data_IF_601348533708
#
_entry.id   IF_601348533708
#
_cell.length_a   1.000
_cell.length_b   1.000
_cell.length_c   1.000
_cell.angle_alpha   90.00
_cell.angle_beta   90.00
_cell.angle_gamma   90.00
#
_symmetry.space_group_name_H-M   'P 1'
#
loop_
_entity.id
_entity.type
_entity.pdbx_description
1 polymer ?
#
# COMPACT_ATOMS: atom_id res chain seq x y z
N UNK A 1 11.39 21.96 2.59
CA UNK A 1 10.38 20.67 2.13
C UNK A 1 9.65 20.71 2.76
N UNK A 2 8.31 20.94 2.43
CA UNK A 2 7.01 20.56 2.99
C UNK A 2 6.77 19.29 3.55
N UNK A 3 6.27 19.14 4.44
CA UNK A 3 6.40 17.57 5.22
C UNK A 3 6.03 16.56 3.74
N UNK A 4 5.01 17.05 3.16
CA UNK A 4 4.02 15.79 2.32
C UNK A 4 4.51 16.14 0.72
N UNK A 5 5.66 16.33 0.38
CA UNK A 5 6.00 16.24 -1.17
C UNK A 5 7.40 15.54 -1.37
N UNK A 6 7.76 14.80 -2.38
CA UNK A 6 8.78 14.59 -2.83
C UNK A 6 9.16 15.06 -4.05
N UNK A 7 10.57 15.21 -4.33
CA UNK A 7 10.98 15.55 -6.11
C UNK A 7 11.25 14.53 -6.42
N UNK A 8 10.76 13.58 -7.59
CA UNK A 8 11.29 12.71 -8.38
C UNK A 8 11.44 12.98 -9.39
N UNK A 9 12.64 12.42 -10.38
CA UNK A 9 12.87 12.30 -11.69
C UNK A 9 12.78 10.94 -12.40
N UNK A 10 12.37 11.33 -13.37
CA UNK A 10 12.64 10.00 -14.47
C UNK A 10 13.84 9.98 -15.44
N UNK A 11 14.80 9.15 -15.52
CA UNK A 11 16.33 9.27 -16.17
C UNK A 11 15.77 8.60 -17.36
N UNK A 12 15.20 7.53 -17.20
CA UNK A 12 15.19 6.38 -18.05
C UNK A 12 14.21 7.48 -19.61
N UNK A 13 13.69 6.54 -20.44
CA UNK A 13 13.39 6.52 -22.03
C UNK A 13 11.68 6.18 -22.11
N UNK A 14 11.19 5.46 -20.85
CA UNK A 14 9.82 4.99 -20.84
C UNK A 14 9.07 5.92 -20.03
N UNK A 15 8.05 5.60 -19.72
CA UNK A 15 7.16 6.09 -18.97
C UNK A 15 6.91 5.18 -17.61
N UNK A 16 7.50 5.87 -16.36
CA UNK A 16 7.60 5.52 -15.46
C UNK A 16 6.30 4.98 -14.43
N UNK A 17 5.58 4.22 -14.25
CA UNK A 17 3.92 4.37 -12.98
C UNK A 17 4.04 3.98 -11.53
N UNK A 18 4.28 5.08 -10.74
CA UNK A 18 4.37 4.92 -9.21
C UNK A 18 2.90 4.81 -8.79
N UNK A 19 2.64 3.60 -8.12
CA UNK A 19 1.24 3.28 -7.91
C UNK A 19 1.04 4.01 -6.45
N UNK A 20 -0.44 4.50 -5.92
CA UNK A 20 -0.87 4.82 -4.73
C UNK A 20 -0.37 3.87 -3.50
N UNK A 21 -0.09 4.03 -2.63
CA UNK A 21 0.13 3.23 -1.83
C UNK A 21 1.43 2.76 -1.73
N UNK A 22 2.32 2.87 -2.64
CA UNK A 22 4.06 2.62 -2.97
C UNK A 22 4.63 3.15 -1.85
N UNK A 23 5.42 1.68 -1.02
CA UNK A 23 5.86 2.65 0.05
C UNK A 23 7.54 2.95 -0.84
N UNK A 24 8.56 4.13 -0.08
CA UNK A 24 9.51 4.68 -0.66
C UNK A 24 10.43 5.00 0.75
N UNK A 25 11.19 3.97 0.70
CA UNK A 25 12.31 3.51 1.93
C UNK A 25 13.36 4.32 1.82
N UNK A 26 13.83 5.29 2.85
CA UNK A 26 15.15 5.76 3.09
C UNK A 26 14.97 7.68 2.84
N UNK A 27 15.55 8.00 2.51
CA UNK A 27 15.83 9.70 2.95
C UNK A 27 15.50 10.34 3.75
N UNK A 28 15.15 11.22 4.76
CA UNK A 28 14.65 11.87 6.20
C UNK A 28 13.60 10.88 6.55
N UNK A 29 12.55 9.98 5.98
CA UNK A 29 11.73 9.64 6.56
C UNK A 29 11.16 8.27 5.69
N UNK A 30 10.77 7.49 5.54
CA UNK A 30 9.62 6.69 4.46
C UNK A 30 8.51 7.16 4.32
N UNK A 31 8.60 7.01 3.33
CA UNK A 31 6.80 7.31 2.83
C UNK A 31 5.91 6.39 1.82
N UNK A 32 4.63 6.77 1.42
CA UNK A 32 3.81 6.31 0.87
C UNK A 32 2.97 7.10 -0.08
N UNK A 33 2.96 7.07 -1.50
CA UNK A 33 2.82 7.69 -2.50
C UNK A 33 1.06 8.02 -2.57
N UNK A 34 0.60 9.36 -2.50
CA UNK A 34 -0.50 9.43 -1.99
C UNK A 34 -1.44 9.43 -2.92
N UNK A 35 -1.39 9.57 -4.43
CA UNK A 35 -1.77 9.33 -5.69
C UNK A 35 -1.22 8.37 -6.60
N UNK A 36 -1.86 7.90 -7.91
CA UNK A 36 -1.44 7.29 -9.01
C UNK A 36 -0.64 8.24 -9.49
N UNK A 37 1.00 8.28 -10.16
CA UNK A 37 1.78 9.18 -11.06
C UNK A 37 2.78 8.10 -11.93
N UNK A 38 2.20 8.66 -13.47
CA UNK A 38 2.47 8.89 -14.47
C UNK A 38 3.78 9.47 -14.83
N UNK A 39 5.30 9.42 -14.52
CA UNK A 39 6.27 10.24 -15.04
C UNK A 39 6.65 10.06 -16.76
N UNK A 40 6.74 11.04 -17.24
CA UNK A 40 6.96 11.24 -18.57
C UNK A 40 8.82 10.66 -18.55
N UNK A 41 9.42 10.00 -19.79
CA UNK A 41 10.54 9.84 -20.00
C UNK A 41 11.38 10.89 -19.84
N UNK A 42 12.65 11.17 -19.26
CA UNK A 42 13.37 12.12 -19.26
C UNK A 42 12.71 13.67 -18.50
N UNK A 43 11.70 13.51 -17.58
CA UNK A 43 11.17 14.59 -17.02
C UNK A 43 11.42 15.61 -16.25
N UNK A 44 12.79 15.77 -16.06
CA UNK A 44 13.35 16.52 -14.89
C UNK A 44 12.54 16.16 -13.58
N UNK A 45 12.55 16.89 -12.44
CA UNK A 45 12.27 16.53 -11.29
C UNK A 45 10.74 17.61 -11.75
N UNK A 46 9.30 16.50 -10.72
CA UNK A 46 8.51 16.34 -10.71
C UNK A 46 7.89 16.36 -9.05
N UNK A 47 7.39 17.15 -8.90
CA UNK A 47 6.50 17.01 -7.02
C UNK A 47 5.44 16.22 -7.10
N UNK A 48 5.65 15.07 -6.06
CA UNK A 48 4.88 13.96 -5.93
C UNK A 48 4.55 14.48 -4.28
N UNK A 49 2.91 14.08 -4.09
CA UNK A 49 2.42 13.78 -2.81
C UNK A 49 2.91 12.61 -1.97
N UNK A 50 2.90 12.67 -0.77
CA UNK A 50 3.34 11.34 -0.57
C UNK A 50 2.85 11.72 1.10
N UNK A 51 2.81 10.65 1.84
CA UNK A 51 2.72 10.40 3.20
C UNK A 51 3.42 10.39 4.33
N UNK A 52 3.96 10.34 5.17
CA UNK A 52 4.67 9.79 6.29
C UNK A 52 4.24 8.48 6.83
N UNK A 53 5.31 7.56 6.59
CA UNK A 53 4.83 5.98 6.92
C UNK A 53 5.99 5.83 8.10
N UNK A 54 6.46 6.74 8.56
CA UNK A 54 7.41 6.31 9.82
C UNK A 54 7.90 8.13 10.82
N UNK A 55 7.24 8.48 11.79
CA UNK A 55 6.96 9.51 12.67
C UNK A 55 8.24 9.41 13.16
N UNK A 56 8.82 11.03 13.85
CA UNK A 56 10.24 11.02 14.80
C UNK A 56 11.11 11.20 13.89
N UNK A 57 11.53 9.94 12.96
CA UNK A 57 13.12 10.18 12.32
C UNK A 57 13.18 11.10 11.06
N UNK A 58 14.10 12.13 11.89
CA UNK A 58 13.84 13.41 10.51
C UNK A 58 15.54 13.58 10.15
N UNK A 59 16.36 12.46 9.75
CA UNK A 59 17.59 12.39 9.90
C UNK A 59 17.96 12.19 8.57
N UNK A 60 19.60 12.49 7.68
CA UNK A 60 19.99 12.73 6.65
C UNK A 60 20.46 10.94 6.82
N UNK A 61 19.23 10.17 6.18
CA UNK A 61 19.31 9.00 5.23
C UNK A 61 19.59 9.13 4.27
N UNK A 62 20.93 8.19 3.10
CA UNK A 62 21.05 8.70 2.10
C UNK A 62 20.77 7.39 1.50
N UNK A 63 20.13 8.04 0.59
CA UNK A 63 19.41 7.31 -0.81
C UNK A 63 18.20 6.87 -0.59
N UNK A 64 17.26 6.57 -1.79
CA UNK A 64 15.95 5.95 -1.60
C UNK A 64 15.82 4.51 -1.91
N UNK A 65 14.72 3.87 -2.18
CA UNK A 65 14.71 2.39 -2.49
C UNK A 65 13.25 2.22 -2.54
N UNK A 66 12.65 1.50 -3.61
CA UNK A 66 11.20 1.32 -3.07
C UNK A 66 11.13 -0.14 -2.37
N UNK A 67 10.18 -0.11 -1.63
CA UNK A 67 10.02 -1.48 -0.70
C UNK A 67 9.01 -2.18 -1.82
N UNK A 68 9.48 -3.89 -1.52
CA UNK A 68 8.59 -4.52 -1.93
C UNK A 68 6.49 -4.75 -1.67
N UNK A 69 6.50 -3.80 -0.80
CA UNK A 69 5.05 -3.97 -0.51
C UNK A 69 4.30 -2.43 -0.69
N UNK A 70 3.52 -2.81 -1.47
CA UNK A 70 2.22 -1.33 -1.26
C UNK A 70 1.75 -1.43 0.23
N UNK A 71 1.39 -0.47 0.58
CA UNK A 71 0.58 -0.32 1.84
C UNK A 71 -0.61 -0.49 2.42
N UNK A 72 -1.16 -1.23 3.37
CA UNK A 72 -2.28 -2.22 3.67
C UNK A 72 -3.60 -1.39 3.36
N UNK A 73 -4.75 -1.96 2.74
CA UNK A 73 -5.81 -1.34 2.51
C UNK A 73 -6.12 0.28 3.22
N UNK A 74 -6.47 -0.21 4.31
CA UNK A 74 -6.40 0.99 5.54
C UNK A 74 -5.63 2.22 5.30
N UNK A 75 -4.40 1.87 5.48
CA UNK A 75 -3.34 3.64 4.86
C UNK A 75 -3.68 3.69 3.74
N UNK A 76 -3.84 3.22 2.46
CA UNK A 76 -4.18 3.60 1.18
C UNK A 76 -5.83 4.01 0.88
N UNK A 77 -6.51 4.02 1.86
CA UNK A 77 -7.67 4.41 2.22
C UNK A 77 -7.67 5.53 2.43
N UNK A 78 -7.10 5.60 3.26
CA UNK A 78 -6.59 7.39 4.16
C UNK A 78 -6.00 8.11 3.47
N UNK A 79 -5.40 7.58 2.40
CA UNK A 79 -4.14 8.88 1.55
C UNK A 79 -5.26 8.71 0.53
N UNK A 80 -6.40 7.73 0.24
CA UNK A 80 -7.22 8.76 -1.04
C UNK A 80 -7.89 9.35 -0.45
N UNK A 81 -8.53 9.37 0.45
CA UNK A 81 -9.47 10.06 1.30
C UNK A 81 -8.99 11.49 1.54
N UNK A 82 -7.61 11.43 1.33
CA UNK A 82 -6.52 12.88 1.62
C UNK A 82 -6.87 13.26 2.99
N UNK A 83 -6.76 11.96 4.17
CA UNK A 83 -6.68 12.58 5.38
C UNK A 83 -5.70 13.08 5.56
N UNK A 84 -5.74 13.58 6.84
CA UNK A 84 -4.13 14.07 7.53
C UNK A 84 -3.39 13.16 8.20
N UNK A 85 -1.96 13.92 8.09
CA UNK A 85 -1.04 13.18 8.50
C UNK A 85 -0.97 11.80 9.91
N UNK A 86 -2.06 12.42 10.89
CA UNK A 86 -1.91 12.13 11.79
C UNK A 86 -3.01 10.65 11.86
N UNK A 87 -3.79 10.97 11.09
CA UNK A 87 -4.59 9.54 10.91
C UNK A 87 -3.94 8.15 10.32
N UNK A 88 -3.46 8.61 9.52
CA UNK A 88 -2.21 7.48 8.56
C UNK A 88 -1.44 7.36 9.93
N UNK A 89 -0.54 7.73 10.48
CA UNK A 89 0.01 7.41 11.98
C UNK A 89 -0.62 6.33 12.80
N UNK A 90 -1.87 6.74 13.06
CA UNK A 90 -2.78 5.95 13.91
C UNK A 90 -3.14 4.75 13.55
N UNK A 91 -3.07 4.86 12.09
CA UNK A 91 -3.65 3.75 11.75
C UNK A 91 -2.53 2.57 11.17
N UNK A 92 -1.40 3.03 11.12
CA UNK A 92 0.07 2.35 11.46
C UNK A 92 0.47 1.98 12.85
N UNK A 93 0.21 2.30 13.80
CA UNK A 93 0.25 1.88 15.39
C UNK A 93 -0.28 0.94 15.89
N UNK A 94 -1.72 0.86 15.43
CA UNK A 94 -2.74 0.15 15.03
C UNK A 94 -2.41 -1.26 14.71
N UNK A 95 -1.92 -1.14 13.62
CA UNK A 95 -1.21 -2.10 12.90
C UNK A 95 -0.08 -2.74 13.48
N UNK A 96 0.39 -2.38 13.85
CA UNK A 96 1.82 -2.45 14.69
C UNK A 96 1.14 -3.66 15.64
N UNK A 97 0.48 -2.42 17.00
CA UNK A 97 -0.28 -3.36 17.84
C UNK A 97 -0.91 -4.59 17.78
N UNK A 98 -1.42 -5.03 16.55
CA UNK A 98 -2.28 -5.67 16.11
C UNK A 98 -1.58 -7.43 15.57
N UNK A 99 -0.30 -6.14 15.23
CA UNK A 99 0.77 -7.36 14.88
C UNK A 99 1.63 -7.84 15.94
N UNK A 100 1.45 -7.31 16.80
CA UNK A 100 2.54 -7.30 18.60
C UNK A 100 3.96 -6.77 17.56
N UNK A 101 4.17 -6.08 17.15
CA UNK A 101 5.21 -5.68 16.72
C UNK A 101 5.75 -4.26 17.15
N UNK A 102 6.67 -4.50 17.89
CA UNK A 102 7.41 -3.17 18.31
C UNK A 102 8.47 -2.44 17.67
N UNK A 103 8.06 -1.45 16.92
CA UNK A 103 8.45 -0.50 16.42
C UNK A 103 9.19 1.09 17.05
N UNK A 104 10.09 1.10 16.84
CA UNK A 104 10.44 2.56 17.28
C UNK A 104 9.76 3.72 16.17
N UNK A 105 9.34 4.81 16.32
CA UNK A 105 9.20 5.97 15.46
C UNK A 105 8.01 5.55 14.48
N UNK A 106 7.17 4.18 14.79
CA UNK A 106 6.33 3.96 14.31
C UNK A 106 6.56 3.57 12.59
N UNK A 107 7.72 2.88 12.57
CA UNK A 107 8.18 2.50 11.44
C UNK A 107 7.05 1.48 10.43
N UNK A 108 6.18 2.02 9.33
CA UNK A 108 5.18 0.69 8.89
C UNK A 108 6.69 -0.66 7.94
N UNK A 109 7.50 0.04 7.55
CA UNK A 109 8.28 -0.79 7.04
C UNK A 109 9.20 -2.15 8.13
N UNK A 110 8.83 -1.81 9.24
CA UNK A 110 9.07 -2.87 10.45
C UNK A 110 8.35 -3.84 10.56
N UNK A 111 6.87 -3.50 10.26
CA UNK A 111 5.75 -4.36 10.13
C UNK A 111 6.32 -5.75 9.30
N UNK A 112 6.50 -5.39 8.02
CA UNK A 112 6.57 -6.30 6.88
C UNK A 112 8.41 -7.00 7.15
N UNK A 113 8.99 -6.45 8.14
CA UNK A 113 10.51 -7.00 8.49
C UNK A 113 10.51 -8.08 9.75
N UNK A 114 9.59 -8.51 10.68
CA UNK A 114 9.08 -8.90 11.72
C UNK A 114 9.02 -10.63 11.63
N UNK A 115 9.75 -11.11 12.10
CA UNK A 115 10.19 -12.36 11.43
C UNK A 115 8.97 -13.36 11.33
N UNK A 116 7.53 -13.28 12.31
CA UNK A 116 6.06 -14.07 12.47
C UNK A 116 5.91 -13.45 11.39
N UNK A 117 5.52 -12.03 11.18
CA UNK A 117 4.25 -11.47 9.77
C UNK A 117 5.00 -11.67 8.67
N UNK A 118 6.63 -12.07 8.43
CA UNK A 118 7.02 -12.14 7.10
C UNK A 118 6.56 -13.77 6.64
N UNK A 119 6.79 -14.50 7.75
CA UNK A 119 6.45 -15.95 7.48
C UNK A 119 4.77 -15.76 7.49
N UNK A 120 4.41 -15.22 8.33
CA UNK A 120 2.69 -15.28 7.74
C UNK A 120 2.26 -15.04 6.58
N UNK A 121 3.28 -13.90 5.91
CA UNK A 121 2.98 -13.30 4.63
C UNK A 121 3.62 -14.84 3.68
N UNK A 122 4.48 -14.91 3.68
CA UNK A 122 4.80 -16.39 2.45
C UNK A 122 3.90 -17.43 2.38
N UNK A 123 3.58 -17.74 3.99
CA UNK A 123 2.55 -18.79 3.86
C UNK A 123 1.25 -18.35 2.87
N UNK A 124 0.62 -16.89 3.20
CA UNK A 124 -0.51 -16.61 3.35
C UNK A 124 -0.63 -16.27 1.18
N UNK A 125 0.79 -15.78 0.68
CA UNK A 125 1.06 -15.52 -0.61
C UNK A 125 1.03 -16.89 -1.32
N UNK A 126 1.32 -17.59 -1.26
CA UNK A 126 1.78 -18.88 -1.86
C UNK A 126 0.37 -19.77 -2.13
N UNK A 127 -0.72 -19.23 -1.16
CA UNK A 127 -1.89 -19.85 -1.29
C UNK A 127 -2.52 -19.05 -2.40
N UNK A 128 -2.24 -17.63 -2.98
CA UNK A 128 -2.80 -16.58 -3.63
C UNK A 128 -2.30 -17.08 -4.80
N UNK A 129 -3.40 -17.70 -6.07
CA UNK A 129 -2.40 -17.57 -7.41
C UNK A 129 -2.76 -16.49 -8.50
N UNK A 130 -2.05 -16.79 -8.87
CA UNK A 130 -2.02 -15.48 -9.89
C UNK A 130 -3.37 -15.03 -10.78
N UNK A 131 -4.05 -14.21 -11.15
CA UNK A 131 -5.28 -14.20 -12.09
C UNK A 131 -4.74 -14.86 -13.07
N UNK A 132 -6.10 -14.86 -14.00
CA UNK A 132 -6.25 -15.81 -15.69
C UNK A 132 -5.35 -14.59 -16.92
N UNK A 133 -5.12 -15.11 -17.83
CA UNK A 133 -4.28 -14.59 -18.83
C UNK A 133 -5.58 -13.73 -18.97
N UNK A 134 -4.82 -12.69 -19.28
CA UNK A 134 -5.38 -11.12 -19.90
C UNK A 134 -6.51 -10.33 -18.64
N UNK A 135 -5.96 -10.92 -17.15
CA UNK A 135 -6.65 -10.07 -16.44
C UNK A 135 -6.01 -8.61 -15.80
N UNK A 136 -6.67 -7.68 -15.74
CA UNK A 136 -6.42 -6.30 -15.60
C UNK A 136 -5.99 -5.85 -14.46
N UNK A 137 -7.06 -6.88 -13.41
CA UNK A 137 -6.98 -6.13 -11.78
C UNK A 137 -7.99 -7.00 -11.13
N UNK A 138 -7.98 -6.61 -9.77
CA UNK A 138 -8.61 -7.78 -8.78
C UNK A 138 -9.34 -6.69 -7.73
N UNK A 139 -10.61 -7.93 -7.23
CA UNK A 139 -10.65 -7.19 -6.10
C UNK A 139 -10.60 -8.28 -5.04
N UNK A 140 -9.80 -7.58 -3.65
CA UNK A 140 -9.43 -8.05 -2.52
C UNK A 140 -10.96 -8.20 -1.42
N UNK A 141 -11.10 -9.75 -0.99
CA UNK A 141 -11.65 -9.94 0.21
C UNK A 141 -11.43 -10.69 1.28
N UNK A 142 -11.27 -10.26 2.04
CA UNK A 142 -10.74 -10.40 3.60
C UNK A 142 -12.22 -10.43 4.68
N UNK A 143 -12.51 -11.92 5.32
CA UNK A 143 -13.42 -12.24 6.11
C UNK A 143 -14.95 -11.07 5.77
N UNK A 144 -15.32 -11.27 4.19
CA UNK A 144 -16.70 -10.98 3.66
C UNK A 144 -16.52 -9.83 3.54
N UNK A 145 -15.01 -8.71 3.57
CA UNK A 145 -15.31 -7.24 3.09
C UNK A 145 -14.36 -7.33 2.20
N UNK A 146 -14.62 -6.29 1.02
CA UNK A 146 -13.83 -5.64 0.37
C UNK A 146 -12.94 -4.85 0.52
N UNK A 147 -11.80 -5.47 0.60
CA UNK A 147 -10.18 -4.36 1.59
C UNK A 147 -9.73 -3.51 0.05
N UNK A 148 -10.11 -3.95 -1.40
CA UNK A 148 -8.84 -3.14 -2.19
C UNK A 148 -9.95 -3.79 -3.28
N UNK A 149 -9.86 -2.99 -5.16
CA UNK A 149 -9.73 -2.74 -5.94
C UNK A 149 -9.23 -2.27 -6.35
N UNK A 150 -8.30 -2.88 -7.31
CA UNK A 150 -7.27 -2.20 -8.15
C UNK A 150 -7.22 -3.00 -9.21
N UNK A 151 -7.14 -1.82 -10.55
CA UNK A 151 -7.15 -2.37 -11.91
C UNK A 151 -6.62 -1.32 -12.42
N UNK A 152 -5.76 -1.56 -13.45
CA UNK A 152 -4.61 -1.76 -14.46
C UNK A 152 -5.21 -1.19 -15.92
N UNK A 153 -4.38 -0.44 -16.64
CA UNK A 153 -4.36 -0.53 -17.79
C UNK A 153 -3.88 -1.38 -19.07
N UNK A 154 -3.58 -2.31 -18.65
CA UNK A 154 -3.07 -3.69 -19.13
C UNK A 154 -2.73 -4.81 -18.01
N UNK A 155 -2.65 -5.89 -19.02
CA UNK A 155 -2.73 -7.03 -17.67
C UNK A 155 -0.90 -7.08 -17.31
N UNK A 156 -0.13 -6.95 -18.17
CA UNK A 156 1.62 -6.83 -18.02
C UNK A 156 1.39 -6.12 -16.88
N UNK A 157 0.96 -4.86 -16.76
CA UNK A 157 1.32 -3.68 -15.77
C UNK A 157 0.90 -4.57 -14.19
N UNK A 158 -0.52 -4.96 -14.52
CA UNK A 158 -1.00 -6.18 -13.07
C UNK A 158 -0.35 -6.78 -13.07
N UNK A 159 0.22 -7.79 -13.66
CA UNK A 159 1.46 -9.01 -13.59
C UNK A 159 2.32 -8.40 -12.82
N UNK A 160 3.14 -7.51 -13.50
CA UNK A 160 4.47 -7.04 -12.63
C UNK A 160 4.00 -6.44 -11.35
N UNK A 161 3.04 -5.57 -10.60
CA UNK A 161 2.35 -5.20 -9.80
C UNK A 161 1.97 -6.34 -8.85
N UNK A 162 1.40 -7.52 -9.41
CA UNK A 162 0.78 -8.47 -8.27
C UNK A 162 1.58 -8.96 -7.27
N UNK A 163 3.06 -9.24 -7.43
CA UNK A 163 3.81 -9.54 -6.09
C UNK A 163 3.75 -8.46 -5.11
N UNK A 164 3.45 -7.55 -5.27
CA UNK A 164 3.45 -6.25 -4.25
C UNK A 164 2.32 -6.36 -3.71
N UNK A 165 1.02 -5.94 -4.70
CA UNK A 165 -0.21 -6.17 -4.11
C UNK A 165 -0.58 -7.17 -3.32
N UNK A 166 -0.24 -8.36 -3.69
CA UNK A 166 -0.54 -9.73 -2.70
C UNK A 166 0.30 -8.94 -0.97
N UNK A 167 0.92 -8.48 -0.50
CA UNK A 167 1.34 -8.06 0.14
C UNK A 167 0.60 -6.82 0.76
N UNK A 168 0.54 -6.28 0.32
CA UNK A 168 -0.92 -5.26 0.67
C UNK A 168 -2.04 -5.65 0.89
N UNK A 169 -2.72 -6.78 0.45
CA UNK A 169 -4.05 -7.63 0.78
C UNK A 169 -4.14 -8.48 1.94
N UNK A 170 -2.76 -9.18 2.29
CA UNK A 170 -2.42 -9.81 2.99
C UNK A 170 -1.75 -9.53 4.58
N UNK A 171 -1.02 -8.18 4.42
CA UNK A 171 -1.79 -7.60 6.12
C UNK A 171 -3.07 -7.48 5.99
N UNK A 172 -4.09 -7.06 5.46
CA UNK A 172 -5.39 -6.82 6.00
C UNK A 172 -5.58 -8.42 6.56
N UNK A 173 -5.16 -9.38 6.09
CA UNK A 173 -5.58 -10.83 6.48
C UNK A 173 -5.03 -11.23 7.95
N UNK A 174 -3.14 -10.69 8.03
CA UNK A 174 -2.54 -11.19 9.03
C UNK A 174 -2.84 -9.65 10.76
N UNK A 175 -3.13 -8.81 10.19
CA UNK A 175 -3.20 -7.91 10.84
C UNK A 175 -4.90 -7.64 10.62
N UNK A 176 -5.57 -8.20 12.03
CA UNK A 176 -6.94 -8.06 11.78
C UNK A 176 -7.22 -6.52 12.00
N UNK A 177 -8.64 -6.30 11.64
CA UNK A 177 -9.10 -4.65 12.04
C UNK A 177 -10.32 -5.09 12.79
N UNK A 178 -10.08 -4.53 14.15
CA UNK A 178 -11.22 -4.19 15.17
C UNK A 178 -12.43 -4.62 14.73
N UNK A 179 -13.31 -5.77 14.50
CA UNK A 179 -14.70 -5.97 14.27
C UNK A 179 -15.58 -5.04 14.83
N UNK A 180 -16.06 -3.87 14.01
CA UNK A 180 -17.37 -3.27 14.12
C UNK A 180 -18.73 -4.67 14.44
N UNK A 181 -19.11 -5.22 15.33
CA UNK A 181 -20.13 -6.15 15.98
C UNK A 181 -20.53 -6.85 14.73
N UNK A 182 -20.56 -8.19 14.08
CA UNK A 182 -21.00 -8.72 13.21
C UNK A 182 -22.25 -8.71 13.60
N UNK A 183 -23.01 -8.16 12.47
CA UNK A 183 -23.96 -8.91 11.83
C UNK A 183 -23.40 -9.98 10.76
N UNK A 184 -24.06 -10.56 11.01
CA UNK A 184 -23.31 -11.94 9.84
C UNK A 184 -24.68 -11.98 9.17
N UNK A 185 -24.14 -10.92 7.79
CA UNK A 185 -24.83 -11.32 6.91
C UNK A 185 -23.90 -11.74 5.69
N UNK A 186 -25.06 -13.32 5.95
CA UNK A 186 -24.68 -14.47 4.84
C UNK A 186 -25.18 -13.89 3.30
N UNK A 187 -23.86 -13.35 2.64
CA UNK A 187 -23.84 -12.74 1.99
C UNK A 187 -22.55 -12.85 0.73
N UNK A 188 -22.05 -13.01 -0.01
CA UNK A 188 -20.86 -12.55 -1.18
C UNK A 188 -21.09 -11.19 -1.13
N UNK A 189 -19.73 -10.63 -0.41
CA UNK A 189 -19.50 -9.13 -1.12
C UNK A 189 -20.32 -8.79 -2.12
N UNK A 190 -21.13 -7.37 -2.23
CA UNK A 190 -21.54 -7.24 -3.51
C UNK A 190 -20.67 -6.10 -4.02
N UNK A 191 -19.85 -7.43 -5.09
CA UNK A 191 -18.17 -6.48 -6.04
C UNK A 191 -19.05 -5.76 -7.56
N UNK A 192 -20.15 -5.43 -7.67
CA UNK A 192 -21.23 -4.74 -9.06
C UNK A 192 -21.42 -3.60 -7.87
N UNK A 193 -21.92 -3.04 -6.79
CA UNK A 193 -22.09 -2.29 -6.20
C UNK A 193 -20.88 -1.60 -5.56
N UNK A 194 -20.01 -2.46 -5.20
CA UNK A 194 -18.71 -1.74 -4.70
C UNK A 194 -18.04 -1.06 -5.93
N UNK A 195 -17.90 -1.68 -7.07
CA UNK A 195 -17.49 -1.19 -8.59
C UNK A 195 -18.04 0.04 -8.95
N UNK A 196 -19.33 0.00 -8.48
CA UNK A 196 -19.71 1.07 -9.22
C UNK A 196 -20.00 2.95 -8.11
N UNK A 197 -19.45 2.36 -7.56
CA UNK A 197 -18.88 3.63 -6.90
C UNK A 197 -18.03 4.21 -6.72
N UNK A 198 -16.79 3.49 -7.70
CA UNK A 198 -15.60 4.03 -8.20
C UNK A 198 -15.66 4.30 -9.28
N UNK A 199 -16.42 4.72 -9.99
CA UNK A 199 -17.10 5.51 -11.53
C UNK A 199 -17.35 6.72 -11.20
#
# INVERSE_FOLDING_TARGET
ASVNRLRVRNVSDHHLFLMAGEMILGGKQNRTIAVDVILPPRSGFIDIEVYCVEQGRWDAGVGFKSSSAVAAGSVRKLAAAAADQRSVWNDIDRQLSAAEVEASNSDYDALYKAPDVERRMREAIERLRMPLQRTVGVVAVVHGRIVAADIFSSANLFEALWPKLCRSYVTDVIVPFPQARREHRQGHPDIRGYLNQLR
#
